data_IF_030177933019
#
_entry.id   IF_030177933019
#
_cell.length_a   1.000
_cell.length_b   1.000
_cell.length_c   1.000
_cell.angle_alpha   90.00
_cell.angle_beta   90.00
_cell.angle_gamma   90.00
#
_symmetry.space_group_name_H-M   'P 1'
#
loop_
_entity.id
_entity.type
_entity.pdbx_description
1 polymer ?
#
# COMPACT_ATOMS: atom_id res chain seq x y z
N UNK A 1 -8.40 -41.24 -22.81
CA UNK A 1 -7.12 -41.06 -21.91
C UNK A 1 -7.92 -39.90 -21.30
N UNK A 2 -7.71 -39.81 -20.09
CA UNK A 2 -7.94 -39.16 -18.85
C UNK A 2 -6.57 -38.29 -18.66
N UNK A 3 -7.12 -37.28 -17.59
CA UNK A 3 -6.11 -36.47 -16.91
C UNK A 3 -5.83 -35.21 -17.29
N UNK A 4 -6.01 -34.10 -17.86
CA UNK A 4 -6.29 -33.48 -16.10
C UNK A 4 -7.05 -32.63 -16.01
N UNK A 5 -7.71 -32.82 -13.61
CA UNK A 5 -7.48 -32.49 -13.15
C UNK A 5 -8.66 -30.80 -13.74
N UNK A 6 -9.51 -30.40 -13.65
CA UNK A 6 -10.50 -29.69 -13.48
C UNK A 6 -11.02 -29.58 -11.64
N UNK A 7 -10.23 -29.86 -10.60
CA UNK A 7 -9.85 -30.25 -9.82
C UNK A 7 -9.08 -28.82 -8.74
N UNK A 8 -8.11 -28.00 -9.90
CA UNK A 8 -7.14 -27.37 -9.24
C UNK A 8 -8.14 -25.48 -9.89
N UNK A 9 -9.13 -25.03 -10.09
CA UNK A 9 -9.58 -24.04 -9.37
C UNK A 9 -9.48 -23.12 -8.77
N UNK A 10 -7.93 -23.10 -8.55
CA UNK A 10 -7.31 -22.13 -8.12
C UNK A 10 -8.02 -21.18 -8.16
N UNK A 11 -9.34 -20.58 -7.11
CA UNK A 11 -9.68 -19.10 -7.44
C UNK A 11 -9.26 -18.24 -8.19
N UNK A 12 -9.26 -17.93 -9.60
CA UNK A 12 -8.61 -17.52 -10.63
C UNK A 12 -8.80 -15.62 -9.94
N UNK A 13 -7.68 -15.19 -8.87
CA UNK A 13 -7.71 -13.76 -8.46
C UNK A 13 -7.89 -13.26 -9.76
N UNK A 14 -9.12 -12.47 -9.41
CA UNK A 14 -9.32 -10.99 -11.08
C UNK A 14 -8.95 -10.00 -10.39
N UNK A 15 -8.19 -9.68 -11.20
CA UNK A 15 -7.70 -8.01 -10.88
C UNK A 15 -7.86 -7.43 -11.92
N UNK A 16 -7.95 -5.67 -11.77
CA UNK A 16 -7.55 -4.78 -13.18
C UNK A 16 -6.00 -4.92 -12.92
N UNK A 17 -5.03 -5.18 -13.73
CA UNK A 17 -3.33 -4.89 -13.73
C UNK A 17 -3.25 -3.24 -14.34
N UNK A 18 -2.34 -2.96 -13.82
CA UNK A 18 -1.96 -1.47 -14.26
C UNK A 18 -0.99 -0.77 -13.03
N UNK A 19 -1.15 0.57 -13.23
CA UNK A 19 -0.23 1.44 -12.42
C UNK A 19 -1.51 2.49 -11.93
N UNK A 20 -1.56 2.60 -11.04
CA UNK A 20 -3.01 3.56 -10.38
C UNK A 20 -2.28 4.55 -9.37
N UNK A 21 -2.39 5.84 -10.10
CA UNK A 21 -1.74 6.78 -9.56
C UNK A 21 -2.93 7.88 -8.72
N UNK A 22 -2.79 8.30 -7.75
CA UNK A 22 -3.75 8.87 -6.99
C UNK A 22 -3.22 9.56 -5.56
N UNK A 23 -4.03 10.26 -4.99
CA UNK A 23 -3.97 11.26 -3.75
C UNK A 23 -4.85 10.84 -3.13
N UNK A 24 -4.33 10.11 -1.58
CA UNK A 24 -5.27 10.00 -0.41
C UNK A 24 -4.97 11.00 0.53
N UNK A 25 -6.53 11.59 0.97
CA UNK A 25 -6.70 12.96 1.98
C UNK A 25 -6.14 11.99 3.70
N UNK A 26 -5.62 12.78 4.35
CA UNK A 26 -5.35 12.00 5.51
C UNK A 26 -5.60 13.38 6.47
N UNK A 27 -5.60 13.17 7.85
CA UNK A 27 -5.50 13.88 9.09
C UNK A 27 -4.33 14.12 9.83
N UNK A 28 -3.35 14.21 10.41
CA UNK A 28 -2.39 14.19 11.30
C UNK A 28 -3.14 13.77 12.41
N UNK A 29 -2.54 13.15 13.45
CA UNK A 29 -3.18 13.38 14.71
C UNK A 29 -3.55 14.39 15.66
N UNK A 30 -2.71 15.32 15.46
CA UNK A 30 -3.11 16.50 16.13
C UNK A 30 -3.85 17.37 15.52
N UNK A 31 -5.25 17.37 15.26
CA UNK A 31 -6.50 18.34 14.91
C UNK A 31 -6.82 19.67 15.77
N UNK A 32 -5.58 20.42 15.17
CA UNK A 32 -5.13 21.65 16.01
C UNK A 32 -6.32 22.69 14.97
N UNK A 33 -7.18 23.36 15.14
CA UNK A 33 -7.71 24.49 14.30
C UNK A 33 -7.05 25.53 14.29
N UNK A 34 -6.66 26.26 12.88
CA UNK A 34 -6.21 27.62 12.83
C UNK A 34 -7.09 28.69 13.08
N UNK A 35 -7.04 30.12 12.94
CA UNK A 35 -7.52 31.04 13.34
C UNK A 35 -9.07 31.28 13.38
N UNK A 36 -9.27 30.66 11.88
CA UNK A 36 -10.73 30.74 11.23
C UNK A 36 -11.27 29.68 11.54
N UNK A 37 -10.66 28.90 12.47
CA UNK A 37 -11.39 27.54 12.75
C UNK A 37 -11.35 26.42 12.10
N UNK A 38 -10.62 26.05 10.87
CA UNK A 38 -10.28 25.11 10.20
C UNK A 38 -9.26 24.39 10.49
N UNK A 39 -9.55 23.08 10.53
CA UNK A 39 -8.77 21.83 10.38
C UNK A 39 -8.16 21.55 9.27
N UNK A 40 -6.55 21.94 9.11
CA UNK A 40 -5.69 21.72 8.01
C UNK A 40 -5.78 19.83 7.28
N UNK A 41 -6.36 19.62 6.44
CA UNK A 41 -6.30 17.95 5.80
C UNK A 41 -4.93 18.28 5.09
N UNK A 42 -4.17 17.17 5.31
CA UNK A 42 -3.10 16.64 4.27
C UNK A 42 -3.30 15.77 2.91
N UNK A 43 -2.25 15.57 2.22
CA UNK A 43 -2.44 14.58 0.96
C UNK A 43 -1.04 13.43 0.90
N UNK A 44 -1.29 12.19 0.72
CA UNK A 44 -0.56 11.87 0.90
C UNK A 44 -0.52 11.01 -1.02
N UNK A 45 0.54 11.10 -1.67
CA UNK A 45 0.64 11.05 -3.42
C UNK A 45 1.26 9.24 -3.43
N UNK A 46 -0.22 8.43 -4.07
CA UNK A 46 -0.03 7.05 -3.80
C UNK A 46 0.19 6.40 -5.31
N UNK A 47 1.34 5.88 -5.56
CA UNK A 47 1.24 4.71 -6.81
C UNK A 47 1.49 3.38 -6.39
N UNK A 48 0.19 2.75 -6.66
CA UNK A 48 -0.33 1.37 -6.89
C UNK A 48 -0.20 0.54 -8.32
N UNK A 49 1.06 -0.26 -7.99
CA UNK A 49 1.23 -1.72 -9.06
C UNK A 49 0.60 -2.62 -9.32
N UNK A 50 -0.10 -3.01 -9.72
CA UNK A 50 -1.52 -4.36 -9.56
C UNK A 50 -0.94 -5.35 -10.71
N UNK A 51 -0.41 -6.16 -10.34
CA UNK A 51 -0.22 -7.54 -11.38
C UNK A 51 1.02 -7.35 -11.83
N UNK A 52 1.93 -6.99 -11.44
CA UNK A 52 3.76 -7.13 -11.62
C UNK A 52 3.94 -8.30 -12.22
N UNK A 53 4.35 -8.75 -13.08
CA UNK A 53 5.18 -10.15 -13.34
C UNK A 53 6.57 -10.66 -11.79
N UNK A 54 6.90 -9.77 -11.33
CA UNK A 54 8.02 -9.70 -10.75
C UNK A 54 7.34 -10.13 -9.25
N UNK A 55 6.39 -8.98 -9.13
CA UNK A 55 5.35 -9.16 -7.88
C UNK A 55 5.03 -10.23 -7.74
N UNK A 56 3.75 -10.60 -8.90
CA UNK A 56 3.33 -12.36 -8.95
C UNK A 56 4.18 -13.42 -8.51
N UNK A 57 5.35 -13.26 -8.92
CA UNK A 57 6.21 -14.65 -8.84
C UNK A 57 6.88 -14.42 -7.20
N UNK A 58 6.65 -13.82 -6.62
CA UNK A 58 6.79 -13.86 -5.44
C UNK A 58 5.73 -13.87 -4.72
N UNK A 59 4.69 -14.10 -5.05
CA UNK A 59 3.23 -14.64 -4.91
C UNK A 59 2.48 -13.22 -4.10
N UNK A 60 2.77 -11.98 -4.32
CA UNK A 60 2.15 -10.07 -4.11
C UNK A 60 1.35 -10.16 -5.48
N UNK A 61 -0.19 -9.52 -4.71
CA UNK A 61 -0.93 -9.01 -6.05
C UNK A 61 -0.56 -7.12 -6.30
N UNK A 62 -0.26 -6.71 -5.36
CA UNK A 62 0.06 -5.50 -5.38
C UNK A 62 1.35 -5.04 -4.41
N UNK A 63 1.97 -3.73 -4.97
CA UNK A 63 2.55 -2.99 -4.62
C UNK A 63 2.31 -1.38 -4.44
N UNK A 64 1.90 -1.32 -3.07
CA UNK A 64 1.87 0.08 -2.65
C UNK A 64 2.65 1.03 -2.74
N UNK A 65 2.81 2.08 -3.39
CA UNK A 65 4.01 3.24 -2.49
C UNK A 65 2.86 4.20 -1.95
N UNK A 66 3.33 4.64 -1.14
CA UNK A 66 2.92 5.83 -0.49
C UNK A 66 4.47 6.90 -0.17
N UNK A 67 3.72 8.31 -0.55
CA UNK A 67 4.94 9.40 -0.78
C UNK A 67 3.86 10.05 -0.08
N UNK A 68 4.75 10.96 1.08
CA UNK A 68 3.93 12.29 1.72
C UNK A 68 5.17 13.67 1.22
N UNK A 69 4.23 14.65 1.63
CA UNK A 69 5.26 15.96 1.67
C UNK A 69 5.54 15.76 2.90
N UNK A 70 5.39 15.57 3.75
CA UNK A 70 6.18 15.65 5.16
C UNK A 70 6.08 14.00 5.30
N UNK A 71 6.71 14.04 6.57
CA UNK A 71 6.98 12.14 7.35
C UNK A 71 5.63 12.06 7.73
N UNK A 72 4.63 11.06 6.64
CA UNK A 72 3.51 10.21 7.03
C UNK A 72 4.14 9.07 7.84
N UNK A 73 4.81 8.79 8.29
CA UNK A 73 5.55 7.52 9.13
C UNK A 73 4.14 7.34 10.00
N UNK A 74 3.73 8.20 11.03
CA UNK A 74 3.12 8.14 11.44
C UNK A 74 1.54 8.09 11.40
N UNK A 75 1.57 8.70 10.40
CA UNK A 75 -0.24 8.26 9.76
C UNK A 75 -0.45 6.96 8.72
N UNK A 76 0.57 6.67 8.57
CA UNK A 76 0.67 5.41 7.66
C UNK A 76 -0.47 4.24 8.05
N UNK A 77 -0.75 3.74 8.96
CA UNK A 77 -1.91 2.81 8.73
C UNK A 77 -3.15 3.48 8.54
N UNK A 78 -3.44 4.72 9.08
CA UNK A 78 -4.80 5.44 8.52
C UNK A 78 -4.59 5.50 7.05
N UNK A 79 -3.42 6.14 6.55
CA UNK A 79 -3.77 5.92 5.17
C UNK A 79 -3.81 4.53 3.97
N UNK A 80 -3.13 4.04 4.71
CA UNK A 80 -3.33 2.28 3.88
C UNK A 80 -4.52 1.70 4.41
N UNK A 81 -5.12 1.95 5.67
CA UNK A 81 -6.51 1.89 5.66
C UNK A 81 -7.20 2.53 4.58
N UNK A 82 -7.42 3.58 4.98
CA UNK A 82 -8.26 4.60 3.76
C UNK A 82 -7.95 3.77 2.00
N UNK A 83 -6.67 3.88 1.87
CA UNK A 83 -6.49 3.06 0.67
C UNK A 83 -7.60 1.65 0.13
N UNK A 84 -7.41 0.94 1.29
CA UNK A 84 -8.06 -0.21 1.51
C UNK A 84 -9.73 -0.31 1.20
N UNK A 85 -10.28 1.09 1.94
CA UNK A 85 -11.45 0.64 1.52
C UNK A 85 -11.89 1.61 0.71
N UNK A 86 -11.41 2.10 -0.37
CA UNK A 86 -11.30 3.03 -0.81
C UNK A 86 -11.14 2.35 -2.35
N UNK A 87 -10.04 2.20 -2.61
CA UNK A 87 -9.17 1.35 -3.74
C UNK A 87 -9.39 0.17 -4.46
N UNK A 88 -9.08 -0.81 -2.60
CA UNK A 88 -9.16 -2.34 -3.42
C UNK A 88 -9.94 -2.92 -3.51
N UNK A 89 -11.62 -2.18 -3.41
CA UNK A 89 -13.08 -3.04 -3.92
C UNK A 89 -12.66 -2.92 -5.55
N UNK A 90 -12.30 -1.76 -5.98
CA UNK A 90 -11.95 -1.10 -7.67
C UNK A 90 -11.36 -1.97 -8.48
N UNK A 91 -10.24 -2.08 -7.53
CA UNK A 91 -9.16 -3.33 -8.22
C UNK A 91 -9.35 -4.34 -8.06
N UNK A 92 -9.58 -4.92 -7.10
CA UNK A 92 -9.55 -6.10 -6.62
C UNK A 92 -10.66 -6.46 -6.91
N UNK A 93 -11.46 -7.83 -7.47
CA UNK A 93 -12.70 -8.38 -7.60
C UNK A 93 -12.78 -9.09 -6.24
N UNK A 94 -12.92 -8.39 -4.95
CA UNK A 94 -12.92 -8.70 -3.75
C UNK A 94 -14.34 -9.64 -3.15
N UNK A 95 -15.39 -9.52 -3.69
CA UNK A 95 -16.37 -10.20 -3.78
C UNK A 95 -16.00 -12.00 -4.11
N UNK A 96 -15.19 -11.67 -4.86
CA UNK A 96 -14.52 -13.09 -5.37
C UNK A 96 -13.61 -14.20 -4.63
N UNK A 97 -13.17 -13.27 -3.56
CA UNK A 97 -12.27 -13.45 -2.76
C UNK A 97 -12.18 -13.18 -1.16
N UNK A 98 -11.69 -14.35 -0.37
CA UNK A 98 -11.58 -14.20 0.82
C UNK A 98 -10.71 -12.90 0.90
N UNK A 99 -11.13 -12.03 2.21
CA UNK A 99 -10.36 -10.85 2.35
C UNK A 99 -9.20 -11.42 3.13
N UNK A 100 -8.99 -11.76 3.76
CA UNK A 100 -7.78 -11.91 4.65
C UNK A 100 -7.01 -12.63 3.42
N UNK A 101 -7.02 -13.26 2.02
CA UNK A 101 -6.43 -13.58 1.13
C UNK A 101 -5.61 -12.66 0.50
N UNK A 102 -6.42 -11.35 -0.11
CA UNK A 102 -6.20 -10.28 -0.28
C UNK A 102 -4.70 -9.31 0.64
N UNK A 103 -5.18 -9.44 2.03
CA UNK A 103 -4.32 -8.42 2.65
C UNK A 103 -3.21 -8.99 2.97
N UNK A 104 -2.69 -9.81 2.94
CA UNK A 104 -1.44 -10.57 2.69
C UNK A 104 -0.56 -10.79 1.35
N UNK A 105 -1.03 -10.23 0.34
CA UNK A 105 -0.61 -10.61 -0.93
C UNK A 105 -0.40 -8.71 -1.11
N UNK A 106 -0.48 -8.11 -0.47
CA UNK A 106 -0.10 -6.63 -0.43
C UNK A 106 1.29 -6.15 -0.26
N UNK A 107 2.20 -5.74 -0.93
CA UNK A 107 3.61 -4.96 -0.42
C UNK A 107 3.32 -3.70 0.11
N UNK A 108 3.71 -3.04 0.56
CA UNK A 108 3.58 -1.70 1.51
C UNK A 108 5.02 -0.56 1.27
N UNK A 109 5.03 -0.04 0.69
CA UNK A 109 6.23 0.91 1.13
C UNK A 109 6.29 2.55 1.08
N UNK A 110 6.91 3.04 1.84
CA UNK A 110 7.13 3.99 2.19
C UNK A 110 8.21 4.75 1.27
N UNK A 111 7.71 5.88 0.69
CA UNK A 111 8.74 6.61 -0.21
C UNK A 111 9.24 8.05 0.23
N UNK A 112 10.32 8.20 1.27
CA UNK A 112 10.79 9.39 1.49
C UNK A 112 11.02 10.64 0.16
N UNK A 113 10.67 11.69 0.25
CA UNK A 113 10.80 12.94 -0.64
C UNK A 113 12.25 13.79 -0.36
N UNK A 114 12.88 13.76 -1.01
CA UNK A 114 14.32 14.72 -0.99
C UNK A 114 13.79 15.95 -0.07
N UNK A 115 14.15 16.64 1.03
CA UNK A 115 13.95 17.72 1.81
C UNK A 115 13.24 17.32 3.14
N UNK A 116 12.79 16.17 3.18
CA UNK A 116 11.50 15.75 4.34
C UNK A 116 12.79 15.57 5.47
N UNK A 117 12.67 15.56 6.49
CA UNK A 117 13.52 15.29 7.56
C UNK A 117 12.52 13.66 8.13
N UNK A 118 14.09 12.95 8.09
CA UNK A 118 13.94 11.26 7.96
C UNK A 118 14.61 10.92 8.67
N UNK A 119 14.40 9.70 9.54
CA UNK A 119 15.58 9.18 10.12
C UNK A 119 16.55 8.23 9.29
N UNK A 120 15.98 8.26 8.06
CA UNK A 120 16.29 7.51 7.01
C UNK A 120 16.86 8.26 5.94
N UNK A 121 17.83 8.32 5.31
CA UNK A 121 18.70 8.68 4.74
C UNK A 121 17.42 9.28 3.00
N UNK A 122 18.31 10.22 2.42
CA UNK A 122 17.35 11.09 1.61
C UNK A 122 16.97 10.07 0.47
N UNK A 123 15.84 10.16 -0.29
CA UNK A 123 15.25 8.98 -1.22
C UNK A 123 15.36 8.10 -1.12
N UNK A 124 15.18 7.16 0.17
CA UNK A 124 15.05 5.95 0.40
C UNK A 124 13.63 5.55 -0.13
N UNK A 125 13.65 4.47 0.01
CA UNK A 125 12.45 3.48 -0.15
C UNK A 125 12.52 2.53 1.36
N UNK A 126 11.34 2.46 1.98
CA UNK A 126 11.34 1.48 2.77
C UNK A 126 10.07 0.47 3.08
N UNK A 127 10.47 -0.43 3.19
CA UNK A 127 9.45 -1.83 3.19
C UNK A 127 8.10 -1.58 4.00
N UNK A 128 7.16 -1.55 4.64
CA UNK A 128 6.60 -1.45 5.98
C UNK A 128 5.59 -2.38 5.64
N UNK A 129 5.55 -3.22 6.96
CA UNK A 129 4.76 -4.45 7.30
C UNK A 129 3.73 -3.70 7.98
N UNK A 130 2.15 -3.62 7.55
CA UNK A 130 0.91 -3.91 8.57
C UNK A 130 0.06 -4.99 8.77
N UNK A 131 -0.11 -4.82 9.66
CA UNK A 131 -1.10 -5.81 10.27
C UNK A 131 -2.91 -5.61 10.28
N UNK A 132 -3.18 -6.42 9.50
CA UNK A 132 -4.79 -6.08 9.58
C UNK A 132 -5.70 -6.57 10.68
N UNK A 133 -6.65 -6.04 11.77
CA UNK A 133 -6.75 -5.74 12.26
C UNK A 133 -8.34 -6.00 12.42
N UNK A 134 -8.66 -7.59 12.18
CA UNK A 134 -10.45 -8.01 11.42
C UNK A 134 -11.58 -7.22 12.42
N UNK A 135 -11.22 -6.85 13.41
CA UNK A 135 -12.28 -6.62 14.51
C UNK A 135 -12.82 -4.71 13.89
N UNK A 136 -11.43 -4.22 13.93
CA UNK A 136 -11.37 -2.70 13.89
C UNK A 136 -11.73 -2.42 12.31
N UNK A 137 -11.28 -3.31 11.37
CA UNK A 137 -10.97 -3.37 9.55
C UNK A 137 -10.29 -2.05 9.31
N UNK A 138 -9.70 -2.34 9.94
CA UNK A 138 -8.25 -1.46 9.81
C UNK A 138 -6.65 -1.82 9.79
N UNK A 139 -5.91 -1.00 9.16
CA UNK A 139 -4.06 -1.61 9.49
C UNK A 139 -3.74 -1.07 10.66
N UNK A 140 -2.77 -1.85 11.40
CA UNK A 140 -2.17 -1.40 12.68
C UNK A 140 -0.51 -1.87 12.43
N UNK A 141 -0.16 -1.67 13.68
CA UNK A 141 1.60 -1.94 14.28
C UNK A 141 2.20 -1.52 12.99
N UNK A 142 2.58 -0.72 12.35
CA UNK A 142 3.42 -0.93 11.35
C UNK A 142 4.88 -0.96 11.98
N UNK A 143 5.89 -1.59 11.18
CA UNK A 143 7.03 -2.03 11.40
C UNK A 143 8.11 -1.72 9.92
N UNK A 144 9.10 -1.02 10.06
CA UNK A 144 9.72 -0.28 8.78
C UNK A 144 10.99 -1.38 8.83
N UNK A 145 11.35 -1.63 7.45
CA UNK A 145 12.31 -2.39 7.25
C UNK A 145 12.95 -1.68 6.09
N UNK A 146 14.38 -2.19 5.93
CA UNK A 146 15.37 -1.36 4.64
C UNK A 146 14.72 -2.31 3.40
N UNK A 147 14.29 -1.84 2.30
CA UNK A 147 14.15 -2.48 0.86
C UNK A 147 15.16 -3.04 0.77
N UNK A 148 14.98 -4.58 0.25
CA UNK A 148 16.14 -4.91 -0.69
C UNK A 148 16.51 -4.22 -1.82
N UNK A 149 17.97 -4.26 -1.87
CA UNK A 149 18.69 -3.70 -3.01
C UNK A 149 17.62 -4.30 -4.31
N UNK A 150 17.72 -5.22 -4.58
CA UNK A 150 16.88 -5.84 -6.05
C UNK A 150 15.61 -5.39 -6.25
N UNK A 151 14.78 -4.59 -5.02
CA UNK A 151 13.25 -4.09 -5.81
C UNK A 151 13.67 -3.19 -6.64
N UNK A 152 12.60 -3.85 -7.69
CA UNK A 152 12.54 -3.10 -8.91
C UNK A 152 12.48 -1.09 -8.20
N UNK A 153 11.75 -0.94 -7.46
CA UNK A 153 11.35 0.73 -7.18
C UNK A 153 12.57 1.34 -6.28
N UNK A 154 13.66 0.18 -5.96
CA UNK A 154 15.08 1.08 -5.56
C UNK A 154 16.03 1.26 -6.53
N UNK A 155 15.86 0.34 -7.70
CA UNK A 155 16.34 0.27 -8.89
C UNK A 155 15.78 1.45 -9.87
N UNK A 156 14.38 1.99 -9.67
CA UNK A 156 13.87 3.08 -10.26
C UNK A 156 14.19 4.38 -10.35
N UNK A 157 15.16 4.65 -9.73
CA UNK A 157 16.21 6.11 -9.23
C UNK A 157 16.97 6.34 -10.11
N UNK A 158 17.30 5.55 -11.49
CA UNK A 158 17.94 5.78 -12.38
C UNK A 158 17.96 6.47 -13.79
#
# INVERSE_FOLDING_TARGET
MNWLNQSNMEEAIRFHSGIYKFKIPYLKHDLVPNKDNEVKVYYCDVEMHVGREDDLQEGLLATVVMTGVEAITNDIEHIATSIYHTMFQNVFYTHLMKQNQLLNKIKWVEKYEPGILSVYPRGHWVDVKLQWNEKQKSYSKPSWYGSPEESWYVNSIK
#
